data_IF_895543766053
#
_entry.id   IF_895543766053
#
_cell.length_a   1.000
_cell.length_b   1.000
_cell.length_c   1.000
_cell.angle_alpha   90.00
_cell.angle_beta   90.00
_cell.angle_gamma   90.00
#
_symmetry.space_group_name_H-M   'P 1'
#
loop_
_entity.id
_entity.type
_entity.pdbx_description
1 polymer ?
#
# COMPACT_ATOMS: atom_id res chain seq x y z
N UNK A 1 -24.09 28.19 33.23
CA UNK A 1 -23.25 28.75 32.08
C UNK A 1 -22.16 27.82 32.19
N UNK A 2 -22.05 26.26 31.57
CA UNK A 2 -23.35 25.68 30.54
C UNK A 2 -22.27 26.44 29.46
N UNK A 3 -21.04 26.05 29.07
CA UNK A 3 -19.83 26.22 27.99
C UNK A 3 -18.94 25.23 27.99
N UNK A 4 -19.06 24.08 28.40
CA UNK A 4 -18.26 22.78 28.64
C UNK A 4 -18.68 21.62 27.89
N UNK A 5 -19.48 21.91 27.11
CA UNK A 5 -20.27 20.80 26.50
C UNK A 5 -20.60 20.83 24.89
N UNK A 6 -20.20 22.27 24.75
CA UNK A 6 -20.68 22.43 22.76
C UNK A 6 -19.22 22.69 22.67
N UNK A 7 -18.57 22.87 22.48
CA UNK A 7 -17.03 23.10 22.36
C UNK A 7 -16.29 21.60 22.09
N UNK A 8 -16.35 20.65 22.94
CA UNK A 8 -15.55 18.89 22.38
C UNK A 8 -16.70 18.52 21.10
N UNK A 9 -17.78 18.90 20.72
CA UNK A 9 -18.84 18.47 19.40
C UNK A 9 -17.51 19.26 18.23
N UNK A 10 -17.40 20.54 18.44
CA UNK A 10 -16.94 21.39 17.62
C UNK A 10 -15.90 20.87 17.13
N UNK A 11 -14.91 20.17 17.90
CA UNK A 11 -13.49 19.96 17.10
C UNK A 11 -13.39 18.94 17.01
N UNK A 12 -14.21 18.13 16.91
CA UNK A 12 -14.41 16.61 16.34
C UNK A 12 -14.82 16.21 15.20
N UNK A 13 -16.10 17.18 14.81
CA UNK A 13 -16.67 17.41 13.33
C UNK A 13 -15.83 18.20 12.54
N UNK A 14 -14.66 19.62 12.94
CA UNK A 14 -13.80 20.00 11.56
C UNK A 14 -12.42 19.14 11.64
N UNK A 15 -11.78 18.16 11.44
CA UNK A 15 -10.70 17.72 10.83
C UNK A 15 -11.46 18.06 9.19
N UNK A 16 -11.30 18.27 8.60
CA UNK A 16 -11.15 17.86 7.44
C UNK A 16 -10.22 16.85 7.06
N UNK A 17 -10.89 15.40 6.85
CA UNK A 17 -10.00 14.40 6.28
C UNK A 17 -9.86 15.10 4.82
N UNK A 18 -8.30 15.19 4.38
CA UNK A 18 -8.15 15.43 3.45
C UNK A 18 -7.87 14.03 2.63
N UNK A 19 -9.34 14.26 1.74
CA UNK A 19 -9.20 13.18 1.05
C UNK A 19 -7.73 12.71 -0.29
N UNK A 20 -7.58 11.30 -0.30
CA UNK A 20 -6.70 11.36 -1.34
C UNK A 20 -5.56 12.54 -1.48
N UNK A 21 -4.66 12.78 -1.80
CA UNK A 21 -3.38 13.63 -2.62
C UNK A 21 -3.54 12.85 -3.61
N UNK A 22 -3.29 13.26 -5.00
CA UNK A 22 -3.38 13.14 -6.12
C UNK A 22 -2.81 11.55 -6.64
N UNK A 23 -3.89 10.34 -7.03
CA UNK A 23 -3.29 9.46 -7.91
C UNK A 23 -3.03 9.60 -9.11
N UNK A 24 -1.73 9.92 -9.06
CA UNK A 24 -1.29 9.47 -10.77
C UNK A 24 -1.67 8.05 -10.28
N UNK A 25 -2.15 7.62 -11.47
CA UNK A 25 -2.99 5.77 -11.18
C UNK A 25 -1.55 5.39 -11.34
N UNK A 26 -1.49 4.90 -10.02
CA UNK A 26 -0.38 4.08 -9.72
C UNK A 26 -0.78 2.73 -9.66
N UNK A 27 -0.44 1.47 -11.18
CA UNK A 27 -0.57 0.51 -11.31
C UNK A 27 -0.60 -0.41 -9.82
N UNK A 28 -1.36 -0.55 -9.00
CA UNK A 28 -1.39 -1.67 -7.67
C UNK A 28 -2.39 -2.30 -8.07
N UNK A 29 -1.67 -3.81 -7.54
CA UNK A 29 -2.39 -4.89 -7.08
C UNK A 29 -3.20 -4.75 -6.06
N UNK A 30 -4.53 -4.92 -5.95
CA UNK A 30 -5.77 -5.29 -5.02
C UNK A 30 -5.37 -6.20 -3.62
N UNK A 31 -4.27 -6.50 -4.29
CA UNK A 31 -3.37 -7.44 -2.67
C UNK A 31 -2.35 -6.96 -1.71
N UNK A 32 -2.30 -5.51 -2.80
CA UNK A 32 -0.85 -4.77 -1.93
C UNK A 32 -1.27 -3.49 -1.63
N UNK A 33 -0.70 -3.19 -0.92
CA UNK A 33 -0.46 -1.61 -0.55
C UNK A 33 0.36 -1.07 -1.38
N UNK A 34 0.26 0.33 -2.07
CA UNK A 34 1.18 0.94 -2.86
C UNK A 34 1.52 2.46 -2.34
N UNK A 35 3.05 2.81 -2.42
CA UNK A 35 3.08 4.30 -2.14
C UNK A 35 3.28 4.97 -3.42
N UNK A 36 3.66 6.57 -3.47
CA UNK A 36 3.50 6.99 -4.99
C UNK A 36 4.58 6.71 -4.87
N UNK A 37 6.09 6.14 -4.07
CA UNK A 37 7.62 6.69 -4.37
C UNK A 37 8.18 5.06 -5.17
N UNK A 38 6.93 4.25 -5.32
CA UNK A 38 7.07 2.72 -5.66
C UNK A 38 7.82 1.76 -5.02
N UNK A 39 7.11 2.01 -3.49
CA UNK A 39 6.87 0.60 -2.39
C UNK A 39 5.76 0.24 -2.53
N UNK A 40 5.54 -1.64 -2.45
CA UNK A 40 4.16 -1.82 -2.57
C UNK A 40 4.61 -3.42 -1.24
N UNK A 41 3.71 -2.95 -0.15
CA UNK A 41 3.31 -3.71 0.87
C UNK A 41 2.12 -5.15 0.90
N UNK A 42 2.65 -6.09 0.20
CA UNK A 42 2.12 -7.11 0.00
C UNK A 42 1.77 -7.91 1.07
N UNK A 43 2.35 -7.67 2.39
CA UNK A 43 2.68 -8.78 3.34
C UNK A 43 1.21 -9.32 4.76
N UNK A 44 1.77 -10.71 4.63
CA UNK A 44 0.10 -10.91 5.71
C UNK A 44 -0.77 -11.20 4.90
N UNK A 45 -0.91 -11.01 3.02
CA UNK A 45 -2.20 -11.47 2.77
C UNK A 45 -2.60 -13.13 2.10
N UNK A 46 -1.70 -13.75 2.89
CA UNK A 46 -2.23 -15.12 2.75
C UNK A 46 -1.90 -15.55 1.31
N UNK A 47 -0.59 -14.78 0.60
CA UNK A 47 -0.53 -14.81 -1.09
C UNK A 47 0.36 -16.59 -1.10
N UNK A 48 0.18 -17.43 -1.83
CA UNK A 48 0.63 -18.46 -2.48
C UNK A 48 1.93 -18.22 -3.45
N UNK A 49 1.56 -17.07 -4.36
CA UNK A 49 1.93 -16.39 -5.45
C UNK A 49 2.64 -15.08 -5.56
N UNK A 50 3.68 -14.66 -6.59
CA UNK A 50 4.33 -12.84 -6.20
C UNK A 50 2.92 -12.62 -7.27
N UNK A 51 2.35 -11.36 -6.18
CA UNK A 51 1.09 -10.81 -7.34
C UNK A 51 1.64 -10.50 -8.22
N UNK A 52 0.82 -9.78 -9.05
CA UNK A 52 1.41 -9.63 -10.76
C UNK A 52 -0.10 -7.92 -10.63
N UNK A 53 0.38 -7.16 -11.44
CA UNK A 53 -0.61 -5.99 -11.65
C UNK A 53 0.11 -4.89 -10.61
N UNK A 54 1.50 -4.59 -10.17
CA UNK A 54 2.06 -3.81 -9.67
C UNK A 54 2.89 -3.47 -10.46
N UNK A 55 3.45 -1.97 -10.41
CA UNK A 55 4.01 -0.75 -10.98
C UNK A 55 5.48 -1.56 -11.48
N UNK A 56 6.03 -1.55 -12.87
CA UNK A 56 7.54 -2.00 -13.34
C UNK A 56 8.25 -1.17 -12.37
N UNK A 57 8.40 0.18 -12.07
CA UNK A 57 8.82 0.99 -10.92
C UNK A 57 8.93 0.81 -9.74
N UNK A 58 8.13 0.01 -9.40
CA UNK A 58 8.40 -0.70 -7.94
C UNK A 58 10.13 -0.81 -7.21
N UNK A 59 10.42 -0.60 -6.45
CA UNK A 59 11.96 -0.45 -5.72
C UNK A 59 11.70 -1.09 -4.72
N UNK A 60 10.49 -1.24 -3.86
CA UNK A 60 10.46 -2.23 -2.57
C UNK A 60 9.19 -2.90 -2.59
N UNK A 61 9.17 -4.32 -2.61
CA UNK A 61 8.91 -5.06 -2.63
C UNK A 61 8.27 -6.01 -1.10
N UNK A 62 7.42 -5.65 -0.53
CA UNK A 62 7.19 -6.98 0.64
C UNK A 62 6.51 -8.04 0.73
N UNK A 63 6.75 -9.05 0.55
CA UNK A 63 6.28 -10.34 0.27
C UNK A 63 6.01 -11.08 1.74
N UNK A 64 6.72 -10.33 2.86
CA UNK A 64 6.68 -10.92 4.23
C UNK A 64 5.34 -11.41 4.86
N UNK A 65 5.37 -12.63 5.73
CA UNK A 65 4.23 -12.85 6.12
C UNK A 65 2.99 -14.06 5.24
N UNK A 66 3.40 -14.04 4.17
CA UNK A 66 2.49 -15.31 3.35
C UNK A 66 2.58 -16.16 3.51
N UNK A 67 2.02 -17.49 2.40
CA UNK A 67 2.43 -18.70 1.98
C UNK A 67 3.05 -19.03 0.77
N UNK A 68 4.09 -18.34 0.35
CA UNK A 68 4.54 -18.33 -0.91
C UNK A 68 6.06 -19.86 -0.72
N UNK A 69 5.76 -20.90 -0.85
CA UNK A 69 6.27 -22.12 -0.50
C UNK A 69 7.55 -22.32 -1.68
N UNK A 70 7.69 -21.43 -3.28
CA UNK A 70 7.92 -22.18 -4.22
C UNK A 70 7.95 -20.81 -5.01
N UNK A 71 9.65 -19.57 -5.25
CA UNK A 71 9.64 -18.82 -6.41
C UNK A 71 9.93 -19.52 -7.80
N UNK A 72 9.61 -18.86 -8.99
CA UNK A 72 9.73 -19.27 -10.07
C UNK A 72 10.83 -18.79 -10.46
N UNK A 73 11.32 -18.67 -11.07
CA UNK A 73 13.21 -18.29 -11.94
C UNK A 73 12.16 -17.61 -12.78
N UNK A 74 12.45 -16.11 -12.60
CA UNK A 74 12.21 -15.17 -13.28
C UNK A 74 11.00 -14.44 -13.00
N UNK A 75 10.25 -14.92 -11.72
CA UNK A 75 9.19 -14.21 -11.24
C UNK A 75 9.49 -12.35 -11.13
N UNK A 76 10.17 -12.03 -10.90
CA UNK A 76 10.39 -10.81 -10.80
C UNK A 76 11.25 -10.01 -11.94
N UNK A 77 11.57 -10.61 -13.13
CA UNK A 77 12.23 -10.35 -14.34
C UNK A 77 11.19 -8.31 -14.93
N UNK A 78 9.83 -8.85 -14.24
CA UNK A 78 9.09 -6.97 -14.48
C UNK A 78 9.37 -5.73 -13.74
N UNK A 79 10.28 -6.43 -12.60
CA UNK A 79 10.41 -5.07 -12.05
C UNK A 79 11.85 -4.99 -12.06
N UNK A 80 12.22 -4.66 -12.90
CA UNK A 80 14.04 -4.34 -13.34
C UNK A 80 14.35 -2.97 -12.22
N UNK A 81 13.26 -2.64 -11.15
CA UNK A 81 14.38 -1.22 -10.65
C UNK A 81 14.31 -2.00 -9.07
N UNK A 82 13.66 -3.21 -9.14
CA UNK A 82 13.40 -4.11 -8.01
C UNK A 82 14.66 -4.21 -6.38
N UNK A 83 14.98 -3.03 -6.00
CA UNK A 83 15.99 -3.10 -4.92
C UNK A 83 16.00 -3.65 -3.99
N UNK A 84 14.86 -3.54 -3.07
CA UNK A 84 14.27 -5.00 -1.75
C UNK A 84 13.44 -5.43 -1.78
N UNK A 85 13.53 -6.71 -1.66
CA UNK A 85 12.41 -7.50 -1.49
C UNK A 85 12.10 -8.51 0.13
#
# INVERSE_FOLDING_TARGET
MRVDLFWMCLWCFLRPGAAGQGQATAVCSPSCSCDEDGGADCSGRGLTTVPTGLSAFTYYLDLSMNNITELPAFVFKNFPYLEEL
#
